data_IF_442901234471
#
_entry.id   IF_442901234471
#
_cell.length_a   1.000
_cell.length_b   1.000
_cell.length_c   1.000
_cell.angle_alpha   90.00
_cell.angle_beta   90.00
_cell.angle_gamma   90.00
#
_symmetry.space_group_name_H-M   'P 1'
#
loop_
_entity.id
_entity.type
_entity.pdbx_description
1 polymer ?
#
# COMPACT_ATOMS: atom_id res chain seq x y z
N UNK A 1 -21.33 -19.81 -16.53
CA UNK A 1 -21.22 -18.17 -17.35
C UNK A 1 -19.78 -18.15 -17.01
N UNK A 2 -19.03 -18.12 -18.00
CA UNK A 2 -17.66 -17.77 -17.62
C UNK A 2 -17.63 -15.99 -17.61
N UNK A 3 -17.78 -15.59 -16.54
CA UNK A 3 -17.64 -14.26 -16.14
C UNK A 3 -16.25 -14.05 -15.86
N UNK A 4 -15.68 -12.95 -15.15
CA UNK A 4 -13.94 -12.83 -14.54
C UNK A 4 -14.30 -13.19 -12.97
N UNK A 5 -15.31 -14.31 -12.70
CA UNK A 5 -15.58 -14.70 -11.34
C UNK A 5 -14.44 -15.53 -10.92
N UNK A 6 -13.68 -15.12 -9.99
CA UNK A 6 -12.57 -16.42 -8.91
C UNK A 6 -13.45 -17.52 -9.18
N UNK A 7 -13.08 -18.75 -9.17
CA UNK A 7 -13.69 -20.10 -8.61
C UNK A 7 -13.40 -20.13 -6.99
N UNK A 8 -14.21 -20.32 -6.16
CA UNK A 8 -13.74 -20.47 -4.51
C UNK A 8 -12.40 -20.92 -4.09
N UNK A 9 -12.19 -22.30 -5.23
CA UNK A 9 -11.16 -23.11 -5.23
C UNK A 9 -9.17 -22.07 -5.10
N UNK A 10 -9.74 -20.88 -6.45
CA UNK A 10 -8.48 -20.46 -7.25
C UNK A 10 -8.73 -19.16 -6.17
N UNK A 11 -9.62 -18.72 -5.72
CA UNK A 11 -9.67 -17.27 -3.99
C UNK A 11 -8.75 -17.84 -2.99
N UNK A 12 -8.98 -19.33 -2.87
CA UNK A 12 -8.21 -19.85 -1.87
C UNK A 12 -6.86 -19.85 -1.54
N UNK A 13 -6.64 -20.23 -3.50
CA UNK A 13 -4.92 -20.20 -3.37
C UNK A 13 -4.46 -18.84 -3.41
N UNK A 14 -5.30 -17.98 -4.10
CA UNK A 14 -4.20 -16.89 -4.23
C UNK A 14 -4.54 -15.97 -2.89
N UNK A 15 -5.35 -16.50 -1.85
CA UNK A 15 -5.33 -15.54 -0.56
C UNK A 15 -3.56 -16.62 0.24
N UNK A 16 -3.55 -17.70 0.57
CA UNK A 16 -2.67 -18.30 0.50
C UNK A 16 -1.25 -17.86 0.59
N UNK A 17 -1.74 -17.80 -1.54
CA UNK A 17 -0.02 -17.38 -2.15
C UNK A 17 0.02 -15.85 -1.61
N UNK A 18 -0.55 -15.41 -1.52
CA UNK A 18 -0.19 -13.78 -0.97
C UNK A 18 -0.18 -14.00 0.68
N UNK A 19 -0.37 -14.42 1.25
CA UNK A 19 -0.30 -14.52 2.62
C UNK A 19 0.99 -14.97 2.70
N UNK A 20 1.67 -16.40 1.76
CA UNK A 20 3.07 -16.80 2.35
C UNK A 20 3.89 -15.91 1.65
N UNK A 21 3.68 -14.81 1.06
CA UNK A 21 4.80 -13.89 0.03
C UNK A 21 4.59 -13.07 0.92
N UNK A 22 3.99 -12.79 1.79
CA UNK A 22 3.78 -11.64 2.65
C UNK A 22 5.02 -12.13 3.79
N UNK A 23 4.55 -13.19 4.20
CA UNK A 23 5.37 -13.97 5.46
C UNK A 23 6.78 -14.30 5.12
N UNK A 24 7.04 -14.83 3.46
CA UNK A 24 8.53 -14.82 3.09
C UNK A 24 8.95 -13.53 3.71
N UNK A 25 8.12 -12.24 2.70
CA UNK A 25 8.72 -10.65 2.93
C UNK A 25 9.49 -10.22 4.28
N UNK A 26 8.67 -10.72 5.26
CA UNK A 26 8.58 -10.48 6.87
C UNK A 26 10.11 -10.74 7.07
N UNK A 27 10.15 -12.39 6.67
CA UNK A 27 11.09 -13.08 7.24
C UNK A 27 12.38 -12.63 6.71
N UNK A 28 12.36 -11.99 5.19
CA UNK A 28 13.56 -11.20 4.56
C UNK A 28 13.98 -9.86 5.47
N UNK A 29 12.83 -9.33 5.92
CA UNK A 29 13.52 -7.67 6.82
C UNK A 29 13.48 -8.04 7.72
N UNK A 30 12.90 -8.99 8.52
CA UNK A 30 13.60 -9.05 10.04
C UNK A 30 14.61 -9.63 10.67
N UNK A 31 15.11 -10.85 9.84
CA UNK A 31 16.10 -11.92 10.45
C UNK A 31 17.14 -12.21 8.96
N UNK A 32 16.35 -11.92 7.66
CA UNK A 32 17.98 -12.72 6.33
C UNK A 32 18.56 -11.48 6.41
N UNK A 33 18.31 -10.30 5.91
CA UNK A 33 19.13 -9.42 5.24
C UNK A 33 18.90 -8.02 5.62
N UNK A 34 18.58 -7.89 7.34
CA UNK A 34 18.24 -6.70 8.47
C UNK A 34 18.76 -5.20 7.38
N UNK A 35 20.20 -5.98 7.55
CA UNK A 35 21.56 -4.84 7.06
C UNK A 35 21.12 -4.28 5.95
N UNK A 36 20.91 -4.96 4.32
CA UNK A 36 20.41 -4.20 3.14
C UNK A 36 19.04 -3.63 3.29
N UNK A 37 18.28 -3.46 4.45
CA UNK A 37 16.85 -2.37 4.93
C UNK A 37 17.56 -1.25 5.33
N UNK A 38 18.90 -1.32 6.24
CA UNK A 38 19.31 0.12 6.95
C UNK A 38 19.59 1.18 5.79
N UNK A 39 19.47 2.35 6.19
CA UNK A 39 20.63 3.19 5.73
C UNK A 39 21.48 3.32 5.86
N UNK A 40 22.86 3.55 5.21
CA UNK A 40 24.50 3.73 5.77
C UNK A 40 24.31 4.56 6.75
N UNK A 41 24.38 5.53 7.05
CA UNK A 41 23.56 6.93 8.08
C UNK A 41 23.37 6.51 9.42
N UNK A 42 22.41 5.26 9.40
CA UNK A 42 22.21 4.28 10.86
C UNK A 42 23.02 3.35 11.04
N UNK A 43 23.70 2.76 10.09
CA UNK A 43 25.17 1.55 10.44
C UNK A 43 25.79 2.32 11.62
N UNK A 44 26.02 1.64 12.80
CA UNK A 44 26.64 1.32 13.91
C UNK A 44 25.69 2.67 14.57
N UNK A 45 24.43 3.31 15.06
CA UNK A 45 24.27 3.72 16.15
C UNK A 45 23.25 2.70 17.20
N UNK A 46 24.44 2.42 18.30
CA UNK A 46 23.51 1.79 19.40
C UNK A 46 22.61 2.33 19.83
N UNK A 47 21.27 1.80 19.65
CA UNK A 47 19.62 1.63 19.92
C UNK A 47 19.53 2.06 21.48
N UNK A 48 19.62 3.26 22.40
CA UNK A 48 19.42 3.17 23.99
C UNK A 48 18.19 1.64 24.39
N UNK A 49 18.36 1.56 25.49
CA UNK A 49 17.32 0.88 26.02
C UNK A 49 16.17 1.27 26.17
N UNK A 50 14.94 1.24 25.39
CA UNK A 50 14.09 1.66 25.87
C UNK A 50 13.61 1.25 26.83
N UNK A 51 12.76 2.53 27.65
CA UNK A 51 12.29 2.21 29.06
C UNK A 51 11.09 1.49 29.31
N UNK A 52 11.15 0.89 30.29
CA UNK A 52 9.49 -0.72 30.15
C UNK A 52 8.39 0.72 29.82
N UNK A 53 8.33 1.81 30.82
CA UNK A 53 7.26 2.46 30.51
C UNK A 53 6.58 3.15 29.12
N UNK A 54 7.50 3.48 28.14
CA UNK A 54 7.52 3.93 27.09
C UNK A 54 7.11 2.49 26.16
N UNK A 55 7.72 1.54 26.27
CA UNK A 55 7.01 0.49 25.36
C UNK A 55 5.91 -0.14 26.06
N UNK A 56 5.08 0.34 27.15
CA UNK A 56 3.85 -0.03 27.69
C UNK A 56 2.90 1.03 27.02
N UNK A 57 3.25 2.52 27.22
CA UNK A 57 2.58 3.48 26.34
C UNK A 57 2.33 2.91 25.19
N UNK A 58 3.33 2.48 24.17
CA UNK A 58 3.43 2.21 22.73
C UNK A 58 2.37 1.19 22.65
N UNK A 59 2.31 0.00 23.30
CA UNK A 59 1.80 -0.75 23.60
C UNK A 59 -0.07 -0.70 23.59
N UNK A 60 -0.25 0.67 24.15
CA UNK A 60 -1.13 0.88 24.19
C UNK A 60 -1.92 1.73 23.03
N UNK A 61 -1.18 2.61 23.03
CA UNK A 61 -0.98 4.18 22.09
C UNK A 61 -1.45 3.37 20.78
N UNK A 62 -0.70 2.40 20.49
CA UNK A 62 -0.79 2.01 18.83
C UNK A 62 -2.25 1.60 18.29
N UNK A 63 -2.83 0.19 19.18
CA UNK A 63 -4.04 -0.04 18.77
C UNK A 63 -5.28 1.07 18.74
N UNK A 64 -5.12 1.73 20.22
CA UNK A 64 -5.75 3.20 20.21
C UNK A 64 -5.89 4.04 18.85
N UNK A 65 -4.80 4.36 18.45
CA UNK A 65 -4.33 5.18 17.08
C UNK A 65 -5.25 4.79 15.96
N UNK A 66 -4.63 2.96 15.88
CA UNK A 66 -5.35 2.38 14.88
C UNK A 66 -6.61 2.30 14.96
N UNK A 67 -7.52 2.24 15.85
CA UNK A 67 -8.89 2.64 16.33
C UNK A 67 -9.41 3.67 15.83
N UNK A 68 -8.83 4.74 16.56
CA UNK A 68 -9.00 6.22 15.76
C UNK A 68 -9.46 6.44 14.24
N UNK A 69 -8.17 5.55 13.95
CA UNK A 69 -7.84 6.70 12.11
C UNK A 69 -8.76 5.24 11.44
N UNK A 70 -9.07 4.24 11.43
CA UNK A 70 -10.36 3.34 10.91
C UNK A 70 -11.31 3.63 11.07
N UNK A 71 -12.31 4.36 12.30
CA UNK A 71 -13.14 5.67 12.50
C UNK A 71 -13.05 6.67 11.77
N UNK A 72 -12.11 7.04 12.08
CA UNK A 72 -12.03 8.19 11.21
C UNK A 72 -11.82 8.46 9.95
N UNK A 73 -11.68 7.28 9.13
CA UNK A 73 -11.47 6.76 7.57
C UNK A 73 -13.63 6.94 7.49
N UNK A 74 -14.18 5.65 8.26
CA UNK A 74 -15.53 5.40 7.97
C UNK A 74 -16.65 6.84 8.13
N UNK A 75 -16.05 7.21 9.00
CA UNK A 75 -16.55 8.78 8.93
C UNK A 75 -16.50 9.85 7.98
N UNK A 76 -15.32 9.96 6.57
CA UNK A 76 -14.72 10.09 5.94
C UNK A 76 -15.72 9.81 4.62
N UNK A 77 -15.74 8.49 4.48
CA UNK A 77 -16.21 8.28 3.48
C UNK A 77 -17.46 8.38 2.81
N UNK A 78 -18.98 9.17 3.73
CA UNK A 78 -19.50 9.66 3.30
C UNK A 78 -19.72 10.77 2.65
N UNK A 79 -18.86 12.24 3.06
CA UNK A 79 -18.61 13.43 2.86
C UNK A 79 -17.97 13.06 1.35
N UNK A 80 -17.16 12.41 1.33
CA UNK A 80 -16.18 12.16 0.06
C UNK A 80 -16.93 11.47 -0.58
N UNK A 81 -17.91 10.83 -0.62
CA UNK A 81 -18.94 9.96 -1.49
C UNK A 81 -19.96 11.44 -1.92
N UNK A 82 -20.52 11.61 -1.10
CA UNK A 82 -21.25 12.88 -1.63
C UNK A 82 -20.46 13.66 -2.18
N UNK A 83 -19.05 14.54 -2.03
CA UNK A 83 -18.62 15.10 -2.37
C UNK A 83 -18.15 15.14 -3.99
N UNK A 84 -17.66 13.79 -4.34
CA UNK A 84 -17.38 12.69 -5.50
C UNK A 84 -19.01 12.74 -6.43
N UNK A 85 -19.52 12.26 -5.92
CA UNK A 85 -21.37 12.58 -6.54
C UNK A 85 -21.59 13.77 -6.87
N UNK A 86 -21.37 14.72 -6.06
CA UNK A 86 -21.82 16.17 -6.15
C UNK A 86 -21.24 16.72 -7.75
N UNK A 87 -19.76 16.24 -8.12
CA UNK A 87 -18.94 16.82 -9.03
C UNK A 87 -19.00 15.73 -10.31
N UNK A 88 -20.02 14.83 -10.19
CA UNK A 88 -20.49 14.03 -11.26
C UNK A 88 -19.58 12.97 -11.83
N UNK A 89 -18.50 12.36 -10.95
CA UNK A 89 -17.19 11.97 -11.40
C UNK A 89 -17.60 10.18 -10.33
N UNK A 90 -16.95 9.21 -11.44
CA UNK A 90 -17.37 8.13 -10.96
C UNK A 90 -17.05 7.52 -9.13
N UNK A 91 -17.69 6.51 -8.89
CA UNK A 91 -17.74 5.50 -7.80
C UNK A 91 -16.22 5.47 -7.71
N UNK A 92 -15.71 4.89 -7.88
CA UNK A 92 -14.09 4.22 -8.46
C UNK A 92 -13.72 5.35 -7.85
N UNK A 93 -13.35 6.52 -7.83
CA UNK A 93 -12.87 7.48 -7.61
C UNK A 93 -12.95 7.85 -5.69
N UNK A 94 -14.05 7.39 -5.09
CA UNK A 94 -14.48 7.34 -3.92
C UNK A 94 -13.22 6.14 -3.12
N UNK A 95 -13.14 5.06 -3.67
CA UNK A 95 -12.09 4.28 -3.53
C UNK A 95 -10.44 4.40 -3.30
N UNK A 96 -10.14 5.30 -4.75
CA UNK A 96 -8.58 6.05 -4.80
C UNK A 96 -8.71 6.86 -3.78
N UNK A 97 -9.80 8.17 -3.55
CA UNK A 97 -9.84 8.93 -2.56
C UNK A 97 -9.68 8.52 -1.16
N UNK A 98 -10.16 7.57 -0.79
CA UNK A 98 -9.96 6.96 0.84
C UNK A 98 -8.83 6.41 0.78
N UNK A 99 -8.15 5.68 -0.38
CA UNK A 99 -7.05 5.23 -0.39
C UNK A 99 -5.75 5.75 -0.08
N UNK A 100 -5.87 7.14 -0.77
CA UNK A 100 -4.93 8.76 -0.61
C UNK A 100 -5.06 8.50 1.10
N UNK A 101 -6.20 8.96 1.66
CA UNK A 101 -6.26 9.54 2.58
C UNK A 101 -5.72 8.45 3.61
N UNK A 102 -5.43 7.16 3.64
CA UNK A 102 -5.68 6.29 4.56
C UNK A 102 -3.47 6.50 4.39
N UNK A 103 -3.50 5.76 3.22
CA UNK A 103 -1.74 5.95 3.17
C UNK A 103 -0.88 7.42 3.28
N UNK A 104 -1.73 8.36 3.28
CA UNK A 104 -1.21 9.55 3.16
C UNK A 104 0.01 9.81 4.28
N UNK A 105 0.18 9.23 5.57
CA UNK A 105 0.76 9.65 6.62
C UNK A 105 2.01 8.86 6.05
N UNK A 106 1.91 7.86 5.84
CA UNK A 106 3.05 6.68 5.60
C UNK A 106 3.93 7.66 4.42
N UNK A 107 3.41 7.88 3.29
CA UNK A 107 3.62 8.64 2.17
C UNK A 107 4.58 10.27 2.18
N UNK A 108 3.69 10.48 3.36
CA UNK A 108 4.44 11.95 3.98
C UNK A 108 5.59 11.44 4.76
N UNK A 109 5.66 10.07 5.17
CA UNK A 109 6.93 10.29 6.13
C UNK A 109 7.79 9.88 5.08
N UNK A 110 7.39 8.67 4.23
CA UNK A 110 8.17 8.25 3.16
C UNK A 110 9.18 9.55 2.30
N UNK A 111 8.66 10.36 2.07
CA UNK A 111 8.71 11.73 1.69
C UNK A 111 9.68 13.11 2.59
N UNK A 112 9.99 12.60 3.69
CA UNK A 112 10.55 13.25 4.91
C UNK A 112 11.90 12.44 4.57
N UNK A 113 11.67 11.28 4.73
CA UNK A 113 12.95 10.32 4.87
C UNK A 113 14.08 10.89 3.40
N UNK A 114 13.08 10.53 2.22
CA UNK A 114 13.94 11.40 1.12
C UNK A 114 14.15 12.27 1.19
N UNK A 115 13.76 13.63 1.84
CA UNK A 115 14.56 14.69 1.85
C UNK A 115 15.39 15.00 2.93
N UNK A 116 15.83 14.30 3.68
CA UNK A 116 16.78 13.37 4.68
C UNK A 116 18.17 12.73 4.00
N UNK A 117 17.68 12.37 2.95
CA UNK A 117 18.72 11.57 2.11
C UNK A 117 19.05 10.33 2.46
N UNK A 118 17.41 9.68 3.47
CA UNK A 118 17.49 8.30 4.15
C UNK A 118 16.81 7.74 3.32
N UNK A 119 16.99 7.13 1.84
CA UNK A 119 16.38 6.78 0.69
C UNK A 119 16.22 5.55 0.83
N UNK A 120 17.21 4.45 1.30
CA UNK A 120 16.57 3.04 1.92
C UNK A 120 14.77 3.03 2.61
N UNK A 121 14.67 3.95 3.63
CA UNK A 121 13.93 4.47 4.41
C UNK A 121 13.29 4.83 3.89
N UNK A 122 12.96 5.66 2.96
CA UNK A 122 11.99 6.30 1.87
C UNK A 122 11.16 5.24 1.17
N UNK A 123 11.71 4.50 0.57
CA UNK A 123 11.35 3.33 -0.25
C UNK A 123 11.10 2.21 0.73
N UNK A 124 11.82 1.56 2.32
CA UNK A 124 11.16 0.37 2.41
C UNK A 124 9.84 0.94 3.19
N UNK A 125 9.10 2.00 3.43
CA UNK A 125 7.88 2.45 4.13
C UNK A 125 7.43 2.18 3.16
N UNK A 126 7.25 3.19 1.71
CA UNK A 126 6.54 3.55 0.51
C UNK A 126 5.50 1.93 0.26
N UNK A 127 7.17 1.16 -0.22
CA UNK A 127 7.04 0.02 -0.78
C UNK A 127 6.73 -0.97 -0.20
N UNK A 128 6.84 -1.11 1.71
CA UNK A 128 6.44 -2.29 2.30
C UNK A 128 5.27 -2.02 2.93
N UNK A 129 4.83 -0.80 2.79
CA UNK A 129 3.15 -0.19 2.94
C UNK A 129 2.19 -0.70 2.10
N UNK A 130 2.99 -0.67 0.59
CA UNK A 130 2.17 -0.72 -0.89
C UNK A 130 2.08 -2.34 -0.57
N UNK A 131 3.30 -3.51 -0.19
CA UNK A 131 3.15 -5.06 0.12
C UNK A 131 1.94 -5.42 1.31
N UNK A 132 2.45 -4.53 2.01
CA UNK A 132 1.59 -5.28 3.51
C UNK A 132 0.14 -4.98 2.93
N UNK A 133 -0.36 -3.70 2.42
CA UNK A 133 -1.52 -3.40 1.95
C UNK A 133 -1.99 -4.53 1.46
N UNK A 134 -1.71 -4.94 0.12
CA UNK A 134 -2.13 -6.05 -0.64
C UNK A 134 -1.99 -7.27 -0.49
N UNK A 135 -0.84 -7.45 0.25
CA UNK A 135 -0.95 -8.62 0.38
C UNK A 135 -1.59 -9.47 1.59
N UNK A 136 -2.53 -8.22 2.39
CA UNK A 136 -2.86 -8.85 3.40
C UNK A 136 -4.69 -8.24 3.07
N UNK A 137 -4.80 -7.42 2.47
CA UNK A 137 -6.24 -7.14 1.92
C UNK A 137 -6.86 -8.60 0.63
N UNK A 138 -5.96 -8.80 -0.12
CA UNK A 138 -6.06 -9.80 -0.91
C UNK A 138 -7.11 -10.65 -0.14
N UNK A 139 -6.30 -11.68 1.06
CA UNK A 139 -6.77 -12.87 1.68
C UNK A 139 -7.62 -12.03 2.21
N UNK A 140 -8.28 -10.89 3.11
CA UNK A 140 -9.26 -10.53 3.97
C UNK A 140 -10.39 -10.47 2.91
N UNK A 141 -10.61 -10.18 2.00
CA UNK A 141 -11.60 -9.88 1.12
C UNK A 141 -11.96 -11.35 0.15
N UNK A 142 -10.75 -12.05 0.42
CA UNK A 142 -11.37 -13.41 -0.23
C UNK A 142 -11.98 -14.35 0.77
N UNK A 143 -11.51 -14.20 2.05
CA UNK A 143 -12.66 -14.43 3.37
C UNK A 143 -13.40 -13.97 3.25
N UNK A 144 -13.85 -12.47 3.44
CA UNK A 144 -14.83 -12.16 3.37
C UNK A 144 -15.85 -12.51 1.90
N UNK A 145 -15.56 -12.77 0.98
CA UNK A 145 -16.69 -13.25 -0.20
C UNK A 145 -17.19 -14.60 0.35
N UNK A 146 -16.06 -15.39 0.60
CA UNK A 146 -16.27 -16.54 0.68
C UNK A 146 -17.20 -17.04 2.24
N UNK A 147 -17.33 -16.40 3.03
CA UNK A 147 -18.09 -16.08 4.33
C UNK A 147 -19.65 -15.53 3.81
N UNK A 148 -19.68 -14.32 2.99
CA UNK A 148 -21.16 -14.08 2.44
C UNK A 148 -21.09 -14.31 1.62
N UNK A 149 -20.84 -15.14 1.08
CA UNK A 149 -21.32 -15.74 -0.96
C UNK A 149 -21.56 -15.13 -2.06
N UNK A 150 -20.80 -13.68 -1.58
CA UNK A 150 -20.84 -12.76 -2.70
C UNK A 150 -19.60 -13.40 -3.66
N UNK A 151 -20.17 -12.73 -4.89
CA UNK A 151 -19.22 -13.06 -6.13
C UNK A 151 -17.93 -12.19 -6.43
N UNK A 152 -16.79 -11.98 -5.92
CA UNK A 152 -15.45 -11.30 -5.96
C UNK A 152 -15.19 -11.13 -7.50
N UNK A 153 -15.25 -10.22 -7.84
CA UNK A 153 -14.45 -9.68 -9.36
C UNK A 153 -12.70 -9.20 -9.22
N UNK A 154 -11.81 -10.00 -8.65
CA UNK A 154 -10.66 -9.78 -8.33
C UNK A 154 -10.07 -9.19 -9.28
N UNK A 155 -10.33 -8.54 -10.63
CA UNK A 155 -10.02 -8.42 -11.79
C UNK A 155 -10.08 -6.26 -11.83
N UNK A 156 -8.89 -5.80 -11.91
CA UNK A 156 -9.19 -4.68 -12.44
C UNK A 156 -9.63 -4.68 -14.15
N UNK A 157 -9.85 -3.81 -14.89
CA UNK A 157 -10.04 -2.78 -16.00
C UNK A 157 -8.95 -3.31 -17.14
N UNK A 158 -8.96 -3.33 -18.24
CA UNK A 158 -7.86 -3.57 -19.01
C UNK A 158 -6.68 -2.65 -19.04
N UNK A 159 -7.11 -1.22 -18.83
CA UNK A 159 -6.39 0.17 -18.87
C UNK A 159 -5.77 -0.15 -17.28
N UNK A 160 -6.09 -0.12 -16.14
CA UNK A 160 -5.76 -0.38 -15.11
C UNK A 160 -4.58 -1.52 -14.84
N UNK A 161 -4.85 -2.50 -15.45
CA UNK A 161 -3.94 -3.18 -15.63
C UNK A 161 -2.46 -2.67 -16.65
N UNK A 162 -2.57 -2.18 -17.53
CA UNK A 162 -1.69 -1.65 -18.27
C UNK A 162 -0.87 -1.05 -17.49
N UNK A 163 -1.48 0.22 -16.69
CA UNK A 163 -1.22 1.20 -16.22
C UNK A 163 -0.44 0.45 -14.86
N UNK A 164 -0.77 -0.53 -13.66
CA UNK A 164 -0.33 -1.22 -12.83
C UNK A 164 1.31 -1.92 -13.93
N UNK A 165 0.77 -2.60 -14.92
CA UNK A 165 2.56 -3.08 -15.52
C UNK A 165 3.22 -1.92 -15.62
N UNK A 166 2.60 -0.66 -15.94
CA UNK A 166 3.80 0.35 -16.82
C UNK A 166 4.33 0.14 -15.09
N UNK A 167 3.86 0.77 -14.00
CA UNK A 167 4.14 1.29 -12.62
C UNK A 167 5.45 0.49 -12.33
N UNK A 168 4.95 -1.31 -12.34
CA UNK A 168 5.82 -1.70 -11.25
C UNK A 168 7.13 -1.91 -12.65
N UNK A 169 6.91 -2.01 -14.25
CA UNK A 169 8.43 -1.92 -14.63
C UNK A 169 8.81 -0.61 -14.64
N UNK A 170 8.39 0.41 -14.37
CA UNK A 170 9.18 2.02 -14.46
C UNK A 170 10.10 2.07 -12.83
N UNK A 171 9.17 1.26 -12.30
CA UNK A 171 9.75 1.11 -10.88
C UNK A 171 10.79 0.62 -10.51
N UNK A 172 11.06 -0.44 -11.29
CA UNK A 172 12.14 -1.79 -11.36
C UNK A 172 13.04 -1.27 -11.66
N UNK A 173 12.93 -0.63 -12.86
CA UNK A 173 14.18 0.33 -13.89
C UNK A 173 14.65 1.30 -13.32
N UNK A 174 13.77 2.12 -11.83
CA UNK A 174 14.01 3.17 -11.66
C UNK A 174 14.96 2.44 -10.51
N UNK A 175 14.64 1.63 -9.51
CA UNK A 175 15.27 1.26 -8.22
C UNK A 175 16.82 0.41 -8.84
N UNK A 176 16.62 -0.66 -10.28
CA UNK A 176 17.72 -1.28 -10.44
C UNK A 176 19.07 -0.76 -10.51
N UNK A 177 18.65 1.16 -11.00
CA UNK A 177 19.99 1.56 -11.41
C UNK A 177 20.72 2.36 -10.34
N UNK A 178 20.41 1.98 -9.32
CA UNK A 178 21.39 2.61 -7.78
C UNK A 178 21.02 3.76 -7.65
N UNK A 179 20.67 4.42 -8.39
CA UNK A 179 20.48 6.31 -8.23
C UNK A 179 19.20 7.01 -8.77
N UNK A 180 18.41 7.22 -8.20
CA UNK A 180 17.53 8.09 -7.92
C UNK A 180 17.64 9.35 -8.84
N UNK A 181 16.58 9.76 -9.87
CA UNK A 181 16.82 10.51 -10.58
C UNK A 181 15.73 11.56 -10.24
N UNK A 182 15.22 13.14 -10.22
CA UNK A 182 14.17 13.80 -10.40
C UNK A 182 13.50 13.47 -11.76
N UNK A 183 13.81 13.26 -13.11
CA UNK A 183 13.27 12.77 -14.38
C UNK A 183 12.67 11.25 -13.86
N UNK A 184 13.39 10.16 -13.17
CA UNK A 184 12.36 9.20 -12.55
C UNK A 184 10.91 9.53 -12.03
N UNK A 185 11.16 10.38 -10.84
CA UNK A 185 10.22 10.44 -10.19
C UNK A 185 9.10 11.22 -10.69
N UNK A 186 9.48 12.19 -11.58
CA UNK A 186 8.43 12.95 -12.71
C UNK A 186 7.96 11.67 -13.67
N UNK A 187 8.45 10.89 -14.40
CA UNK A 187 7.76 9.90 -14.83
C UNK A 187 6.90 8.99 -14.16
N UNK A 188 7.24 8.17 -12.43
CA UNK A 188 5.81 8.26 -11.59
C UNK A 188 4.97 8.56 -11.51
N UNK A 189 5.12 10.15 -11.53
CA UNK A 189 3.82 11.42 -11.45
C UNK A 189 3.14 10.95 -12.31
N UNK A 190 3.41 11.04 -13.60
CA UNK A 190 3.10 11.48 -14.91
C UNK A 190 1.96 9.91 -14.97
N UNK A 191 2.31 8.73 -14.64
CA UNK A 191 1.71 7.88 -15.05
C UNK A 191 0.54 7.62 -13.80
N UNK A 192 0.99 8.39 -12.56
CA UNK A 192 0.40 8.62 -11.54
C UNK A 192 -1.13 9.46 -11.79
N UNK A 193 -1.00 10.57 -12.45
CA UNK A 193 -2.01 11.44 -12.79
C UNK A 193 -2.69 11.08 -14.24
N UNK A 194 -1.83 10.11 -15.19
CA UNK A 194 -3.03 9.20 -16.20
C UNK A 194 -3.96 8.06 -15.05
N UNK A 195 -3.00 7.52 -13.99
CA UNK A 195 -4.34 6.39 -13.39
C UNK A 195 -5.39 7.80 -12.82
N UNK A 196 -4.87 8.66 -12.30
CA UNK A 196 -6.03 10.04 -11.99
C UNK A 196 -7.18 10.26 -13.69
N UNK A 197 -6.53 10.61 -14.14
CA UNK A 197 -7.44 10.75 -15.29
C UNK A 197 -8.35 9.83 -15.43
N UNK A 198 -7.98 8.26 -16.27
CA UNK A 198 -8.67 7.31 -16.72
C UNK A 198 -9.77 7.14 -15.56
N UNK A 199 -9.48 6.80 -14.17
CA UNK A 199 -10.14 6.70 -12.99
C UNK A 199 -11.21 7.88 -13.14
N UNK A 200 -11.13 9.34 -13.57
CA UNK A 200 -12.34 10.64 -13.59
C UNK A 200 -13.46 10.21 -14.69
N UNK A 201 -12.42 10.03 -15.68
CA UNK A 201 -12.99 9.68 -16.93
C UNK A 201 -13.05 8.42 -17.30
N UNK A 202 -14.03 7.66 -17.42
CA UNK A 202 -14.02 6.18 -17.66
C UNK A 202 -14.09 6.46 -19.82
#
# INVERSE_FOLDING_TARGET
MPGPLYAPAQLIFVALVSLALYGFFLHAQTVLHRDDYQDLADAGTQHEPIACRDFLVALFLLPLALIAVVLLAEMLSVPVEGAIGQAGLPEALVGVAIALIILMPEGLASLGAARENRLQTSVNLALGSALASLCLTIPTVAILSLALGQDLVLGLDAEHIVLLVLSLFMATLSLANGRTTSLQGGIHLVIFGAFLTLSAIP
#
